data_IF_605325470255
#
_entry.id   IF_605325470255
#
_cell.length_a   1.000
_cell.length_b   1.000
_cell.length_c   1.000
_cell.angle_alpha   90.00
_cell.angle_beta   90.00
_cell.angle_gamma   90.00
#
_symmetry.space_group_name_H-M   'P 1'
#
loop_
_entity.id
_entity.type
_entity.pdbx_description
1 polymer ?
#
# COMPACT_ATOMS: atom_id res chain seq x y z
N UNK A 1 -17.69 35.02 -31.81
CA UNK A 1 -17.68 33.43 -31.22
C UNK A 1 -17.43 32.90 -30.35
N UNK A 2 -18.06 32.33 -29.64
CA UNK A 2 -16.88 32.13 -28.35
C UNK A 2 -16.31 30.67 -28.92
N UNK A 3 -14.71 31.00 -28.43
CA UNK A 3 -13.80 30.40 -28.27
C UNK A 3 -13.73 28.58 -27.60
N UNK A 4 -13.28 27.66 -28.18
CA UNK A 4 -13.00 26.66 -27.55
C UNK A 4 -12.34 26.87 -26.18
N UNK A 5 -10.99 27.91 -26.05
CA UNK A 5 -10.24 28.19 -25.55
C UNK A 5 -10.94 28.36 -24.17
N UNK A 6 -12.11 28.78 -23.40
CA UNK A 6 -12.32 29.23 -22.65
C UNK A 6 -12.94 27.76 -21.76
N UNK A 7 -12.91 26.93 -21.91
CA UNK A 7 -13.11 25.58 -21.46
C UNK A 7 -12.51 24.63 -21.41
N UNK A 8 -10.90 24.87 -21.79
CA UNK A 8 -9.66 24.12 -21.24
C UNK A 8 -8.74 25.72 -20.42
N UNK A 9 -8.91 26.50 -19.35
CA UNK A 9 -8.37 26.70 -18.55
C UNK A 9 -9.39 26.65 -17.19
N UNK A 10 -9.62 25.19 -16.78
CA UNK A 10 -10.17 24.84 -15.58
C UNK A 10 -9.19 23.72 -14.85
N UNK A 11 -7.94 24.94 -14.24
CA UNK A 11 -6.35 24.14 -13.80
C UNK A 11 -7.44 23.75 -12.19
N UNK A 12 -8.51 23.43 -12.03
CA UNK A 12 -8.89 22.41 -11.04
C UNK A 12 -8.87 21.19 -11.54
N UNK A 13 -10.18 21.33 -12.97
CA UNK A 13 -10.30 20.33 -13.42
C UNK A 13 -8.93 19.19 -14.30
N UNK A 14 -7.85 20.06 -14.27
CA UNK A 14 -6.63 19.05 -14.91
C UNK A 14 -6.35 18.59 -13.44
N UNK A 15 -6.27 19.50 -12.61
CA UNK A 15 -5.65 18.88 -10.81
C UNK A 15 -6.76 18.36 -10.32
N UNK A 16 -7.77 18.28 -10.91
CA UNK A 16 -8.78 16.91 -10.18
C UNK A 16 -8.31 15.48 -11.20
N UNK A 17 -8.18 15.56 -12.83
CA UNK A 17 -8.11 14.50 -13.20
C UNK A 17 -6.58 14.12 -12.99
N UNK A 18 -5.87 14.92 -12.94
CA UNK A 18 -4.20 14.25 -12.60
C UNK A 18 -4.45 13.61 -11.02
N UNK A 19 -5.05 13.96 -9.36
CA UNK A 19 -5.74 13.48 -8.76
C UNK A 19 -6.31 12.06 -9.27
N UNK A 20 -7.13 11.85 -9.51
CA UNK A 20 -7.76 10.70 -9.79
C UNK A 20 -6.71 9.58 -10.47
N UNK A 21 -6.27 9.81 -11.23
CA UNK A 21 -5.88 8.81 -12.48
C UNK A 21 -4.46 8.43 -11.29
N UNK A 22 -3.77 9.60 -10.40
CA UNK A 22 -2.78 8.95 -9.74
C UNK A 22 -3.29 8.04 -8.39
N UNK A 23 -4.62 8.48 -7.78
CA UNK A 23 -5.24 7.69 -6.88
C UNK A 23 -5.43 6.33 -7.56
N UNK A 24 -5.83 6.15 -8.95
CA UNK A 24 -6.23 4.97 -9.15
C UNK A 24 -4.86 3.98 -9.84
N UNK A 25 -4.13 4.76 -10.30
CA UNK A 25 -2.38 4.28 -10.37
C UNK A 25 -1.99 3.97 -9.41
N UNK A 26 -1.99 4.55 -8.21
CA UNK A 26 -1.40 3.79 -6.61
C UNK A 26 -2.22 2.85 -5.90
N UNK A 27 -3.68 2.63 -6.33
CA UNK A 27 -4.17 1.48 -5.71
C UNK A 27 -4.00 -0.01 -7.19
N UNK A 28 -3.90 0.33 -7.85
CA UNK A 28 -3.56 -0.98 -8.81
C UNK A 28 -1.73 -1.22 -8.48
N UNK A 29 -0.75 -0.28 -8.61
CA UNK A 29 0.45 -0.60 -7.95
C UNK A 29 0.56 -1.66 -6.96
N UNK A 30 -0.42 -0.68 -5.79
CA UNK A 30 -0.56 -1.30 -4.85
C UNK A 30 -1.33 -2.76 -4.32
N UNK A 31 -2.26 -3.18 -5.28
CA UNK A 31 -2.34 -4.06 -5.32
C UNK A 31 -1.15 -5.11 -5.86
N UNK A 32 -0.80 -4.82 -6.90
CA UNK A 32 0.14 -5.53 -6.91
C UNK A 32 1.32 -5.70 -6.31
N UNK A 33 1.69 -4.84 -5.62
CA UNK A 33 2.72 -5.29 -4.20
C UNK A 33 2.13 -6.32 -3.26
N UNK A 34 1.16 -5.86 -3.01
CA UNK A 34 0.61 -6.57 -1.62
C UNK A 34 0.25 -8.54 -2.22
N UNK A 35 0.19 -8.57 -3.36
CA UNK A 35 0.46 -9.79 -3.82
C UNK A 35 1.16 -10.86 -4.28
N UNK A 36 2.57 -9.64 -3.97
CA UNK A 36 3.79 -10.56 -3.70
C UNK A 36 4.33 -12.25 -3.30
N UNK A 37 3.55 -11.95 -2.23
CA UNK A 37 3.55 -13.45 -1.52
C UNK A 37 2.79 -14.06 -2.17
N UNK A 38 1.87 -14.21 -2.29
CA UNK A 38 0.53 -15.15 -2.24
C UNK A 38 0.81 -15.63 -3.77
N UNK A 39 1.75 -14.62 -4.89
CA UNK A 39 2.27 -15.37 -6.16
C UNK A 39 2.90 -16.22 -6.33
N UNK A 40 3.89 -16.22 -4.85
CA UNK A 40 4.79 -17.20 -4.49
C UNK A 40 4.44 -18.44 -3.51
N UNK A 41 2.67 -18.37 -3.52
CA UNK A 41 2.54 -19.60 -2.37
C UNK A 41 2.96 -19.73 -1.09
N UNK A 42 3.34 -18.18 -0.56
CA UNK A 42 3.68 -17.91 0.59
C UNK A 42 2.87 -17.23 1.66
N UNK A 43 2.56 -17.76 2.84
CA UNK A 43 1.52 -17.09 3.49
C UNK A 43 1.89 -15.73 4.08
N UNK A 44 1.17 -14.76 4.44
CA UNK A 44 2.13 -13.43 4.65
C UNK A 44 0.75 -12.95 5.67
N UNK A 45 0.92 -11.20 6.45
CA UNK A 45 0.28 -10.57 6.61
C UNK A 45 -0.27 -9.75 5.56
N UNK A 46 -1.84 -9.12 5.37
CA UNK A 46 -2.32 -8.50 4.37
C UNK A 46 -1.45 -7.11 4.40
N UNK A 47 -0.84 -6.51 3.47
CA UNK A 47 -0.40 -5.36 3.23
C UNK A 47 -1.54 -4.12 2.78
N UNK A 48 -2.04 -3.18 3.90
CA UNK A 48 -3.05 -2.15 3.63
C UNK A 48 -2.53 -0.95 3.39
N UNK A 49 -2.68 0.02 2.37
CA UNK A 49 -2.27 1.23 1.36
C UNK A 49 -2.26 2.13 3.05
N UNK A 50 -1.31 3.12 3.13
CA UNK A 50 -0.10 3.54 2.38
C UNK A 50 1.13 2.66 3.17
N UNK A 51 1.14 2.10 4.63
CA UNK A 51 2.08 1.90 5.12
C UNK A 51 2.30 0.11 5.05
N UNK A 52 1.70 -0.50 4.37
CA UNK A 52 1.75 -2.19 4.39
C UNK A 52 1.02 -2.76 5.68
N UNK A 53 2.19 -3.58 6.59
CA UNK A 53 1.90 -4.53 7.62
C UNK A 53 2.49 -3.36 8.73
N UNK A 54 3.02 -2.42 8.82
CA UNK A 54 3.45 -1.75 9.76
C UNK A 54 3.11 -0.62 10.27
N UNK A 55 1.89 -0.51 9.90
CA UNK A 55 0.88 0.76 9.63
C UNK A 55 0.55 1.64 11.34
N UNK A 56 0.26 0.10 12.22
CA UNK A 56 0.09 0.61 13.63
C UNK A 56 1.72 1.07 13.89
N UNK A 57 2.96 0.73 13.76
CA UNK A 57 4.13 1.52 13.77
C UNK A 57 3.77 3.26 13.24
N UNK A 58 3.52 3.12 12.33
CA UNK A 58 3.44 4.66 11.49
C UNK A 58 2.45 5.37 12.48
N UNK A 59 1.43 4.89 12.33
CA UNK A 59 0.22 5.83 13.32
C UNK A 59 0.89 5.84 14.62
N UNK A 60 1.67 5.71 15.34
CA UNK A 60 2.15 5.53 16.91
C UNK A 60 1.18 4.49 17.31
N UNK A 61 0.27 3.97 17.31
CA UNK A 61 -0.37 3.05 17.88
C UNK A 61 0.07 2.11 18.74
N UNK A 62 1.54 1.76 18.06
CA UNK A 62 2.11 0.82 18.85
C UNK A 62 3.84 0.98 18.49
N UNK A 63 4.37 0.32 19.62
CA UNK A 63 5.72 0.22 19.26
C UNK A 63 6.33 -0.84 17.70
N UNK A 64 7.14 -0.41 17.48
CA UNK A 64 7.80 -1.38 16.33
C UNK A 64 8.44 -2.68 17.14
N UNK A 65 8.69 -3.13 17.63
CA UNK A 65 8.28 -4.40 18.87
C UNK A 65 7.40 -5.39 18.87
N UNK A 66 6.18 -4.66 19.21
CA UNK A 66 4.96 -5.28 19.14
C UNK A 66 4.74 -5.54 18.07
N UNK A 67 4.39 -4.84 16.86
CA UNK A 67 3.93 -4.73 15.68
C UNK A 67 4.69 -6.04 14.97
N UNK A 68 5.90 -6.19 15.03
CA UNK A 68 6.66 -7.37 14.60
C UNK A 68 6.58 -8.54 15.44
N UNK A 69 6.25 -8.55 17.05
CA UNK A 69 6.07 -9.44 17.28
C UNK A 69 4.47 -10.03 17.36
N UNK A 70 3.79 -9.18 16.89
CA UNK A 70 2.06 -9.75 16.08
C UNK A 70 2.33 -10.22 15.06
N UNK A 71 3.30 -10.07 13.80
CA UNK A 71 3.69 -10.54 12.60
C UNK A 71 4.33 -11.82 12.86
N UNK A 72 4.97 -11.93 14.04
CA UNK A 72 5.95 -13.69 14.29
C UNK A 72 4.39 -14.28 14.81
N UNK A 73 3.30 -13.94 15.65
CA UNK A 73 2.36 -14.41 16.40
C UNK A 73 1.82 -15.09 15.42
N UNK A 74 1.11 -14.63 14.53
CA UNK A 74 0.00 -14.26 12.97
C UNK A 74 1.23 -15.61 12.38
N UNK A 75 2.59 -15.46 11.81
CA UNK A 75 3.17 -16.43 11.08
C UNK A 75 3.76 -17.93 11.63
N UNK A 76 3.26 -17.88 12.76
CA UNK A 76 3.42 -19.12 13.87
C UNK A 76 3.08 -20.45 13.33
N UNK A 77 3.86 -21.45 13.55
CA UNK A 77 3.48 -22.65 12.54
C UNK A 77 4.20 -22.71 10.58
N UNK A 78 4.74 -21.68 10.69
CA UNK A 78 5.26 -21.35 9.00
C UNK A 78 6.53 -21.07 9.18
N UNK A 79 7.71 -21.68 8.40
CA UNK A 79 8.98 -21.75 8.29
C UNK A 79 9.42 -19.96 7.97
N UNK A 80 8.35 -19.69 7.20
CA UNK A 80 8.76 -18.16 6.30
C UNK A 80 7.69 -17.42 6.49
N UNK A 81 7.71 -16.07 6.90
CA UNK A 81 6.18 -15.30 6.85
C UNK A 81 6.35 -14.09 6.21
N UNK A 82 5.90 -13.91 4.92
CA UNK A 82 5.93 -12.64 4.78
C UNK A 82 5.39 -11.46 5.44
N UNK A 83 5.76 -10.38 5.74
CA UNK A 83 5.05 -8.97 5.75
C UNK A 83 5.12 -8.20 4.09
N UNK A 84 4.92 -6.47 5.09
CA UNK A 84 5.13 -5.05 3.89
C UNK A 84 5.84 -4.38 4.81
N UNK A 85 6.64 -3.50 4.50
CA UNK A 85 7.30 -2.68 4.96
C UNK A 85 6.71 -1.31 3.88
N UNK A 86 6.03 -0.67 3.91
CA UNK A 86 5.25 0.02 2.99
C UNK A 86 4.61 -0.37 2.01
N UNK A 87 5.61 -0.12 0.54
CA UNK A 87 5.41 -1.24 -0.60
C UNK A 87 6.61 -2.06 -0.65
N UNK A 88 6.98 -2.27 -0.12
CA UNK A 88 8.60 -3.30 0.21
C UNK A 88 8.01 -4.94 0.29
N UNK A 89 7.60 -5.85 -0.25
CA UNK A 89 7.74 -7.07 0.26
C UNK A 89 9.12 -7.62 1.45
N UNK A 90 8.87 -7.77 2.62
CA UNK A 90 9.72 -8.53 3.38
C UNK A 90 9.37 -9.91 3.87
N UNK A 91 10.56 -10.39 4.77
CA UNK A 91 10.57 -11.89 5.44
C UNK A 91 10.97 -11.75 6.89
N UNK A 92 9.78 -12.27 7.23
CA UNK A 92 10.54 -12.42 8.70
C UNK A 92 10.84 -14.25 8.65
N UNK A 93 11.92 -14.83 9.38
CA UNK A 93 12.62 -16.05 9.39
C UNK A 93 12.73 -16.24 10.56
#
# INVERSE_FOLDING_TARGET
MLGVDGLFHSWWGELLLVLLVTLVATRIYASYVFSYWDRRGLASCSGRIPFGSIGDFVLQRKAITEVYGDIYRQGEGHKLYGYYSFFTPSLLI
#
